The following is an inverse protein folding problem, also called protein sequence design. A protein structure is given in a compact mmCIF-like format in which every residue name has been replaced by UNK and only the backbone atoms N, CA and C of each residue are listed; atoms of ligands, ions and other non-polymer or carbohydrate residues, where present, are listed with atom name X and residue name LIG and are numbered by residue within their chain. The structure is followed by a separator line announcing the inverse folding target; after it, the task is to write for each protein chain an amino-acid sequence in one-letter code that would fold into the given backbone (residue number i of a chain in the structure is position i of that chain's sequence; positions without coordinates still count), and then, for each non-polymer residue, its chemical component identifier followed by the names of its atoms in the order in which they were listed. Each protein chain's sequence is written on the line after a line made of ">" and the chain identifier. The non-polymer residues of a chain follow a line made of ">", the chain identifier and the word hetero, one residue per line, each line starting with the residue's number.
data_IF_039682959481
#
_entry.id   IF_039682959481
#
_cell.length_a   1.000
_cell.length_b   1.000
_cell.length_c   1.000
_cell.angle_alpha   90.00
_cell.angle_beta   90.00
_cell.angle_gamma   90.00
#
_symmetry.space_group_name_H-M   'P 1'
#
loop_
_entity.id
_entity.type
_entity.pdbx_description
1 polymer ?
#
# COMPACT_ATOMS: atom_id res chain seq x y z
N UNK A 1 -86.19 46.58 12.62
CA UNK A 1 -86.35 45.68 11.66
C UNK A 1 -84.94 45.35 11.11
N UNK A 2 -84.05 44.47 11.58
CA UNK A 2 -82.28 44.09 11.48
C UNK A 2 -82.20 44.04 9.99
N UNK A 3 -81.19 44.76 9.68
CA UNK A 3 -80.72 45.04 7.88
C UNK A 3 -79.91 43.44 7.92
N UNK A 4 -79.86 42.17 7.26
CA UNK A 4 -79.51 41.57 6.41
C UNK A 4 -77.81 41.74 6.60
N UNK A 5 -77.04 40.63 7.29
CA UNK A 5 -75.98 40.49 7.03
C UNK A 5 -75.42 39.36 6.37
N UNK A 6 -74.77 39.96 5.03
CA UNK A 6 -74.11 39.47 4.21
C UNK A 6 -73.09 38.46 4.69
N UNK A 7 -72.84 37.13 4.65
CA UNK A 7 -72.10 35.71 4.62
C UNK A 7 -70.78 36.16 3.51
N UNK A 8 -69.74 36.50 3.55
CA UNK A 8 -68.64 36.38 2.86
C UNK A 8 -68.07 34.57 3.04
N UNK A 9 -68.13 34.21 1.65
CA UNK A 9 -67.58 32.81 1.83
C UNK A 9 -65.76 33.05 1.63
N UNK A 10 -65.78 32.34 2.47
CA UNK A 10 -64.38 32.08 2.19
C UNK A 10 -63.48 31.25 1.22
N UNK A 11 -62.83 32.55 0.39
CA UNK A 11 -61.96 32.23 -0.47
C UNK A 11 -60.98 30.87 -0.26
N UNK A 12 -60.64 30.04 -0.68
CA UNK A 12 -59.41 29.05 -0.47
C UNK A 12 -58.42 29.20 -0.62
N UNK A 13 -57.41 30.26 -0.15
CA UNK A 13 -56.18 30.05 -0.33
C UNK A 13 -55.40 28.46 -0.38
N UNK A 14 -55.60 27.90 -1.39
CA UNK A 14 -54.96 26.62 -1.20
C UNK A 14 -54.36 26.26 -2.60
N UNK A 15 -53.47 27.23 -3.24
CA UNK A 15 -52.73 26.53 -4.09
C UNK A 15 -51.34 27.65 -4.84
N UNK A 16 -50.56 27.94 -4.05
CA UNK A 16 -48.99 28.77 -4.48
C UNK A 16 -47.92 27.77 -3.83
N UNK A 17 -47.55 26.65 -3.70
CA UNK A 17 -46.48 26.12 -2.47
C UNK A 17 -45.93 25.40 -4.42
N UNK A 18 -45.97 26.32 -5.55
CA UNK A 18 -45.32 25.85 -6.51
C UNK A 18 -43.66 25.70 -6.64
N UNK A 19 -43.52 23.91 -5.95
CA UNK A 19 -42.13 23.63 -5.39
C UNK A 19 -41.39 23.89 -6.90
N UNK A 20 -40.51 24.75 -6.78
CA UNK A 20 -39.71 25.04 -7.89
C UNK A 20 -38.41 23.09 -8.13
N UNK A 21 -38.81 22.96 -8.85
CA UNK A 21 -37.37 21.45 -9.70
C UNK A 21 -36.38 22.15 -8.74
N UNK A 22 -35.88 21.78 -8.01
CA UNK A 22 -34.39 21.67 -7.31
C UNK A 22 -33.90 20.51 -8.34
N UNK A 23 -33.36 20.57 -9.13
CA UNK A 23 -32.34 20.11 -10.02
C UNK A 23 -30.59 20.32 -9.15
N UNK A 24 -30.55 18.91 -8.47
CA UNK A 24 -29.74 18.28 -7.69
C UNK A 24 -28.60 18.25 -9.03
N UNK A 25 -27.81 19.56 -8.93
CA UNK A 25 -26.60 19.00 -10.18
C UNK A 25 -25.42 18.31 -8.99
N UNK A 26 -25.37 17.03 -9.21
CA UNK A 26 -23.94 16.59 -8.62
C UNK A 26 -22.92 17.16 -9.23
N UNK A 27 -22.32 18.05 -8.93
CA UNK A 27 -21.02 18.85 -10.06
C UNK A 27 -19.64 18.21 -10.37
N UNK A 28 -19.12 18.72 -11.11
CA UNK A 28 -18.07 17.76 -11.84
C UNK A 28 -17.49 17.01 -10.92
N UNK A 29 -17.48 15.80 -11.70
CA UNK A 29 -16.80 14.77 -11.17
C UNK A 29 -15.18 14.40 -11.14
N UNK A 30 -14.92 14.92 -10.08
CA UNK A 30 -13.37 15.07 -9.72
C UNK A 30 -12.65 13.55 -9.91
N UNK A 31 -12.67 13.17 -11.21
CA UNK A 31 -12.05 11.89 -11.21
C UNK A 31 -10.50 11.50 -11.84
N UNK A 32 -9.54 11.42 -10.15
CA UNK A 32 -8.38 11.82 -10.81
C UNK A 32 -7.82 10.43 -10.51
N UNK A 33 -6.59 10.05 -11.30
CA UNK A 33 -6.17 8.64 -11.33
C UNK A 33 -5.21 8.50 -10.53
N UNK A 34 -4.71 7.86 -8.80
CA UNK A 34 -3.57 7.71 -8.48
C UNK A 34 -2.79 6.98 -8.62
N UNK A 35 -3.54 5.42 -9.44
CA UNK A 35 -2.61 4.63 -9.97
C UNK A 35 -2.14 4.56 -11.17
N UNK A 36 -2.44 5.30 -12.47
CA UNK A 36 -2.50 5.12 -13.72
C UNK A 36 -1.88 6.36 -13.91
N UNK A 37 -0.39 6.26 -14.61
CA UNK A 37 0.71 7.19 -15.08
C UNK A 37 0.12 7.64 -16.33
N UNK A 38 0.35 8.98 -17.02
CA UNK A 38 0.12 9.09 -18.43
C UNK A 38 0.97 8.15 -18.62
N UNK A 39 0.94 7.33 -19.97
CA UNK A 39 2.21 6.50 -20.81
C UNK A 39 2.85 5.42 -20.07
N UNK A 40 2.05 4.76 -19.25
CA UNK A 40 2.28 3.18 -19.04
C UNK A 40 2.24 2.73 -20.29
N UNK A 41 3.25 1.38 -20.49
CA UNK A 41 2.94 1.12 -21.80
C UNK A 41 1.85 -0.38 -21.26
N UNK A 42 1.01 -0.40 -22.58
CA UNK A 42 0.15 -1.73 -21.83
C UNK A 42 0.63 -2.79 -22.04
N UNK A 43 0.44 -3.75 -20.75
CA UNK A 43 1.03 -5.30 -20.98
C UNK A 43 -0.38 -6.04 -21.44
N UNK A 44 0.15 -7.30 -21.50
CA UNK A 44 -0.78 -8.22 -22.10
C UNK A 44 -0.05 -9.71 -20.87
N UNK A 45 -1.52 -9.94 -20.20
CA UNK A 45 -2.28 -9.16 -19.71
C UNK A 45 -2.27 -7.88 -19.59
N UNK A 46 -3.38 -7.07 -19.01
CA UNK A 46 -3.35 -5.71 -18.96
C UNK A 46 -3.36 -5.70 -17.48
N UNK A 47 -2.49 -4.23 -16.91
CA UNK A 47 -1.91 -4.22 -15.63
C UNK A 47 -2.72 -3.51 -14.84
N UNK A 48 -2.90 -3.86 -13.86
CA UNK A 48 -4.34 -3.43 -13.50
C UNK A 48 -3.94 -2.79 -11.56
N UNK A 49 -5.12 -2.13 -11.28
CA UNK A 49 -4.45 -1.46 -9.97
C UNK A 49 -5.82 -2.24 -8.86
N UNK A 50 -5.32 -2.85 -8.05
CA UNK A 50 -5.88 -3.59 -7.16
C UNK A 50 -5.45 -3.31 -5.58
N UNK A 51 -6.16 -3.97 -4.71
CA UNK A 51 -6.22 -3.19 -3.27
C UNK A 51 -5.65 -2.08 -2.43
N UNK A 52 -6.33 -1.07 -3.13
CA UNK A 52 -6.12 0.43 -3.25
C UNK A 52 -6.89 1.01 -2.18
N UNK A 53 -6.36 1.52 -0.90
CA UNK A 53 -6.33 2.31 0.01
C UNK A 53 -5.96 3.57 0.17
N UNK A 54 -6.80 4.62 0.75
CA UNK A 54 -6.32 6.05 0.63
C UNK A 54 -6.59 6.27 2.35
N UNK A 55 -5.23 6.97 3.25
CA UNK A 55 -5.65 7.20 4.48
C UNK A 55 -5.35 8.76 4.47
N UNK A 56 -5.66 9.94 5.65
CA UNK A 56 -5.64 10.80 5.68
C UNK A 56 -4.81 11.48 7.22
N UNK A 57 -3.70 12.36 6.44
CA UNK A 57 -3.17 12.97 7.93
C UNK A 57 -3.96 13.93 8.68
N UNK A 58 -3.64 13.89 9.37
CA UNK A 58 -4.37 14.42 10.72
C UNK A 58 -4.08 16.09 11.08
N UNK A 59 -3.30 16.97 10.15
CA UNK A 59 -2.97 17.91 10.08
C UNK A 59 -2.66 18.54 9.12
N UNK A 60 -2.34 20.05 8.40
CA UNK A 60 -2.59 20.52 7.68
C UNK A 60 -1.16 21.06 7.08
N UNK A 61 -0.53 20.43 5.66
CA UNK A 61 0.51 21.63 4.70
C UNK A 61 0.08 21.99 3.64
N UNK A 62 0.98 23.43 3.33
CA UNK A 62 0.81 24.22 2.16
C UNK A 62 0.52 23.33 1.29
N UNK A 63 -0.57 23.76 0.68
CA UNK A 63 -1.15 23.13 -1.05
C UNK A 63 0.19 22.78 -1.98
N UNK A 64 0.35 21.66 -2.55
CA UNK A 64 1.45 21.47 -3.39
C UNK A 64 1.24 20.10 -4.55
N UNK A 65 1.30 20.47 -5.77
CA UNK A 65 0.96 19.84 -6.52
C UNK A 65 2.29 18.63 -6.33
N UNK A 66 1.98 17.36 -7.69
CA UNK A 66 3.24 16.67 -7.67
C UNK A 66 4.05 16.57 -7.90
N UNK A 67 4.57 18.14 -8.71
CA UNK A 67 5.82 18.40 -8.96
C UNK A 67 6.27 19.30 -8.08
N UNK A 68 6.10 19.55 -7.21
CA UNK A 68 6.81 20.28 -6.02
C UNK A 68 6.05 21.48 -6.14
N UNK A 69 5.55 22.37 -7.36
CA UNK A 69 5.11 23.72 -7.01
C UNK A 69 3.97 23.86 -5.99
N UNK A 70 3.91 24.56 -5.26
CA UNK A 70 2.93 25.41 -4.31
C UNK A 70 2.10 25.85 -5.08
N UNK A 71 0.36 25.40 -4.36
CA UNK A 71 -0.47 25.99 -5.55
C UNK A 71 -1.80 26.33 -4.55
N UNK A 72 -2.82 26.85 -5.30
CA UNK A 72 -3.83 27.00 -4.48
C UNK A 72 -5.24 25.70 -5.07
N UNK A 73 -5.68 25.51 -4.09
CA UNK A 73 -6.65 24.72 -4.35
C UNK A 73 -8.22 25.05 -4.30
N UNK A 74 -8.78 25.53 -5.34
CA UNK A 74 -10.17 25.64 -6.22
C UNK A 74 -11.31 25.35 -5.93
N UNK A 75 -11.96 25.81 -4.95
CA UNK A 75 -13.37 24.94 -4.52
C UNK A 75 -14.17 25.78 -5.58
N UNK A 76 -14.59 24.44 -6.92
CA UNK A 76 -15.48 25.26 -7.73
C UNK A 76 -16.82 24.50 -7.87
N UNK A 77 -18.14 25.65 -7.65
CA UNK A 77 -19.88 25.19 -7.78
C UNK A 77 -19.91 24.51 -9.33
N UNK A 78 -21.08 23.95 -9.13
CA UNK A 78 -21.68 23.12 -10.12
C UNK A 78 -21.72 23.91 -11.75
N UNK A 79 -22.05 25.53 -11.62
CA UNK A 79 -22.14 26.32 -12.16
C UNK A 79 -19.97 27.15 -12.75
N UNK A 80 -19.32 26.52 -12.31
CA UNK A 80 -17.61 26.93 -12.47
C UNK A 80 -17.32 27.67 -12.28
N UNK A 81 -17.93 28.58 -11.02
CA UNK A 81 -17.27 29.44 -10.58
C UNK A 81 -17.02 29.15 -8.96
N UNK A 82 -15.33 29.57 -9.29
CA UNK A 82 -14.60 29.40 -7.51
C UNK A 82 -15.52 29.99 -6.30
N UNK A 83 -15.98 28.76 -5.42
CA UNK A 83 -16.20 29.55 -4.17
C UNK A 83 -15.42 29.75 -3.48
N UNK A 84 -14.02 29.37 -2.82
CA UNK A 84 -13.27 28.97 -1.93
C UNK A 84 -12.12 29.10 -3.00
N UNK A 85 -11.10 29.15 -1.75
CA UNK A 85 -9.38 29.20 -2.49
C UNK A 85 -8.71 28.68 -1.51
N UNK A 86 -8.12 27.44 -0.98
CA UNK A 86 -7.37 27.30 0.17
C UNK A 86 -6.02 26.87 -0.51
N UNK A 87 -4.50 27.44 0.66
CA UNK A 87 -3.56 27.87 0.50
C UNK A 87 -3.02 26.32 1.26
N UNK A 88 -3.90 25.78 2.22
CA UNK A 88 -3.61 24.21 2.46
C UNK A 88 -4.32 22.98 2.50
N UNK A 89 -3.53 21.64 2.23
CA UNK A 89 -4.17 20.78 2.36
C UNK A 89 -4.06 19.80 3.48
N UNK A 90 -4.89 18.27 4.10
CA UNK A 90 -4.26 17.47 4.23
C UNK A 90 -3.45 16.34 3.24
N UNK A 91 -2.60 15.96 3.98
CA UNK A 91 -1.51 15.01 3.38
C UNK A 91 -2.58 13.40 3.19
N UNK A 92 -2.71 13.33 1.67
CA UNK A 92 -3.32 12.01 1.48
C UNK A 92 -2.27 10.58 1.27
N UNK A 93 -2.13 9.85 1.72
CA UNK A 93 -1.51 8.74 1.71
C UNK A 93 -2.46 7.60 0.78
N UNK A 94 -2.61 7.27 -0.62
CA UNK A 94 -2.64 6.08 -0.93
C UNK A 94 -1.59 4.74 -1.29
N UNK A 95 -1.92 4.04 -1.20
CA UNK A 95 -1.23 2.75 -1.41
C UNK A 95 -2.32 1.84 -2.07
N UNK A 96 -1.33 0.81 -2.97
CA UNK A 96 -2.30 -0.39 -3.74
C UNK A 96 -0.88 -1.42 -4.43
N UNK A 97 -1.78 -2.13 -5.59
CA UNK A 97 -0.46 -3.03 -5.96
C UNK A 97 -1.28 -2.45 -7.45
N UNK A 98 -0.12 -2.94 -8.35
CA UNK A 98 -0.19 -2.86 -9.77
C UNK A 98 0.80 -3.40 -10.39
N UNK A 99 -0.14 -4.16 -11.38
CA UNK A 99 0.42 -5.28 -12.53
C UNK A 99 0.09 -5.99 -13.17
N UNK A 100 0.11 -6.74 -13.95
CA UNK A 100 -0.42 -8.00 -14.81
C UNK A 100 -0.49 -8.75 -14.03
N UNK A 101 -1.91 -9.83 -14.39
CA UNK A 101 -1.66 -10.75 -13.74
C UNK A 101 -2.73 -11.97 -14.85
N UNK A 102 -2.12 -13.14 -14.88
CA UNK A 102 -2.91 -14.25 -15.25
C UNK A 102 -3.79 -15.26 -14.46
N UNK A 103 -5.21 -15.15 -14.33
CA UNK A 103 -6.08 -15.28 -13.96
C UNK A 103 -6.27 -16.95 -14.33
N UNK A 104 -7.09 -17.47 -12.74
CA UNK A 104 -7.00 -18.87 -12.93
C UNK A 104 -8.27 -19.23 -12.64
N UNK A 105 -8.94 -19.74 -13.61
CA UNK A 105 -10.41 -20.10 -13.63
C UNK A 105 -10.84 -20.98 -13.04
N UNK A 106 -11.73 -20.82 -12.02
CA UNK A 106 -12.81 -21.94 -11.52
C UNK A 106 -11.89 -21.63 -10.31
N UNK A 107 -11.03 -21.26 -9.73
CA UNK A 107 -10.81 -21.55 -8.48
C UNK A 107 -10.68 -20.16 -7.42
N UNK A 108 -10.60 -20.43 -6.15
CA UNK A 108 -10.06 -19.16 -5.68
C UNK A 108 -8.76 -18.67 -5.50
N UNK A 109 -7.98 -19.01 -6.28
CA UNK A 109 -6.27 -18.13 -6.51
C UNK A 109 -6.36 -16.78 -6.90
N UNK A 110 -5.78 -15.99 -6.74
CA UNK A 110 -5.37 -14.76 -6.66
C UNK A 110 -4.35 -14.63 -8.03
N UNK A 111 -4.71 -15.75 -9.12
CA UNK A 111 -4.00 -15.44 -9.94
C UNK A 111 -1.99 -15.91 -9.70
N UNK A 112 -1.56 -15.74 -11.11
CA UNK A 112 0.30 -15.66 -11.09
C UNK A 112 0.12 -13.93 -11.64
N UNK A 113 0.70 -13.08 -10.95
CA UNK A 113 0.95 -11.91 -11.26
C UNK A 113 2.66 -11.42 -11.38
N UNK A 114 2.38 -10.58 -12.05
CA UNK A 114 4.24 -10.01 -11.58
C UNK A 114 3.68 -8.03 -10.92
N UNK A 115 2.55 -8.44 -10.33
CA UNK A 115 2.51 -7.30 -9.44
C UNK A 115 3.63 -6.39 -8.52
N UNK A 116 3.64 -4.91 -8.22
CA UNK A 116 4.21 -4.55 -7.30
C UNK A 116 4.02 -3.77 -6.21
N UNK A 117 4.16 -3.35 -5.55
CA UNK A 117 3.23 -2.51 -4.16
C UNK A 117 3.71 -1.20 -4.61
N UNK A 118 2.74 -0.01 -4.68
CA UNK A 118 3.06 0.96 -5.11
C UNK A 118 2.27 1.97 -3.73
N UNK A 119 3.40 2.83 -3.34
CA UNK A 119 2.34 4.63 -2.69
C UNK A 119 2.39 5.50 -3.32
N UNK A 120 1.36 6.62 -3.22
CA UNK A 120 1.24 7.10 -3.71
C UNK A 120 0.56 8.76 -2.82
N UNK A 121 1.39 10.05 -2.80
CA UNK A 121 0.74 10.91 -1.82
C UNK A 121 0.51 12.28 -2.71
N UNK A 122 -0.77 13.04 -2.19
CA UNK A 122 -0.63 14.18 -2.60
C UNK A 122 -1.18 15.24 -1.45
N UNK A 123 -1.16 16.20 -1.75
CA UNK A 123 -0.66 17.48 -0.99
C UNK A 123 -1.44 18.56 -1.67
N UNK A 124 -2.40 18.39 -2.42
CA UNK A 124 -3.88 19.24 -3.05
C UNK A 124 -4.83 18.61 -3.31
N UNK A 125 -5.13 17.96 -2.29
CA UNK A 125 -6.78 17.69 -1.90
C UNK A 125 -6.86 15.89 -2.90
N UNK A 126 -6.27 15.73 -3.66
CA UNK A 126 -6.16 14.66 -4.20
C UNK A 126 -6.16 14.99 -5.91
N UNK A 127 -5.81 16.30 -6.45
CA UNK A 127 -5.64 16.41 -7.86
C UNK A 127 -4.46 16.38 -8.14
N UNK A 128 -3.88 15.83 -7.92
CA UNK A 128 -2.24 15.28 -8.17
C UNK A 128 -1.65 14.35 -7.15
N UNK A 129 -0.61 13.49 -7.70
CA UNK A 129 -0.24 11.96 -6.92
C UNK A 129 0.93 12.37 -7.01
N UNK A 130 2.35 12.14 -6.28
CA UNK A 130 3.63 11.66 -6.94
C UNK A 130 3.61 9.92 -6.39
N UNK A 131 4.16 9.40 -7.27
CA UNK A 131 3.96 7.90 -6.61
C UNK A 131 5.46 6.90 -6.78
N UNK A 132 5.78 6.13 -5.79
CA UNK A 132 6.59 5.48 -5.28
C UNK A 132 6.30 4.24 -5.79
N UNK A 133 7.14 3.21 -6.39
CA UNK A 133 7.53 1.53 -6.49
C UNK A 133 8.45 1.51 -5.14
N UNK A 134 7.27 0.73 -3.98
CA UNK A 134 7.98 0.74 -2.84
C UNK A 134 8.53 -1.11 -3.05
N UNK A 135 8.16 -1.66 -3.63
CA UNK A 135 9.01 -3.44 -3.70
C UNK A 135 9.84 -3.40 -4.79
N UNK A 136 9.63 -3.04 -6.05
CA UNK A 136 11.02 -2.73 -7.00
C UNK A 136 10.52 -4.90 -7.25
N UNK A 137 10.04 -5.03 -7.42
CA UNK A 137 10.39 -6.89 -7.24
C UNK A 137 9.38 -7.33 -8.37
N UNK A 138 8.48 -7.05 -9.09
CA UNK A 138 7.52 -7.37 -9.90
C UNK A 138 8.47 -8.18 -11.19
N UNK A 139 9.68 -7.43 -11.36
CA UNK A 139 10.71 -8.71 -12.84
C UNK A 139 12.12 -9.21 -11.55
N UNK A 140 11.97 -9.46 -10.27
CA UNK A 140 12.68 -9.99 -9.79
C UNK A 140 12.20 -11.85 -9.24
N UNK A 141 12.81 -12.60 -9.20
CA UNK A 141 12.28 -13.57 -9.30
C UNK A 141 12.30 -13.83 -7.77
N UNK A 142 10.99 -14.84 -7.64
CA UNK A 142 11.46 -15.49 -6.21
C UNK A 142 12.03 -16.92 -6.37
N UNK A 143 12.80 -17.67 -5.48
CA UNK A 143 13.53 -18.93 -5.70
C UNK A 143 14.17 -18.92 -6.43
N UNK A 144 14.93 -18.08 -6.80
CA UNK A 144 16.04 -18.56 -8.07
C UNK A 144 17.23 -19.32 -7.74
N UNK A 145 17.52 -20.63 -8.34
CA UNK A 145 18.23 -21.43 -8.38
C UNK A 145 20.18 -21.26 -7.56
N UNK A 146 20.70 -20.54 -8.26
CA UNK A 146 21.94 -19.47 -7.59
C UNK A 146 22.26 -18.77 -6.52
N UNK A 147 21.50 -19.35 -5.15
CA UNK A 147 21.54 -18.26 -3.88
C UNK A 147 20.81 -18.84 -2.92
N UNK A 148 21.73 -19.81 -2.00
CA UNK A 148 21.20 -20.74 -0.41
C UNK A 148 19.75 -20.83 -0.17
N UNK A 149 18.95 -20.60 -1.22
CA UNK A 149 17.39 -20.19 -0.17
C UNK A 149 16.76 -21.59 -1.16
N UNK A 150 16.69 -22.53 -1.03
CA UNK A 150 16.41 -23.74 -1.37
C UNK A 150 14.97 -24.34 -2.15
N UNK A 151 14.55 -23.32 -2.82
CA UNK A 151 13.36 -23.82 -3.45
C UNK A 151 13.84 -23.01 -5.40
N UNK A 152 13.21 -23.49 -6.12
CA UNK A 152 13.28 -23.23 -7.73
C UNK A 152 12.06 -23.84 -7.87
N UNK A 153 11.24 -23.10 -8.77
CA UNK A 153 9.82 -23.02 -9.37
C UNK A 153 9.83 -22.12 -10.60
N UNK A 154 9.38 -23.04 -11.24
CA UNK A 154 9.44 -22.33 -13.14
C UNK A 154 8.18 -22.99 -13.08
N UNK A 155 7.32 -21.86 -13.94
CA UNK A 155 6.10 -22.32 -15.02
C UNK A 155 6.05 -21.76 -16.16
N UNK A 156 6.58 -22.89 -16.90
CA UNK A 156 6.36 -22.85 -18.63
C UNK A 156 5.22 -22.75 -18.87
N UNK A 157 4.32 -22.98 -18.46
CA UNK A 157 3.30 -22.64 -18.32
C UNK A 157 2.21 -21.70 -18.39
N UNK A 158 2.87 -20.46 -17.73
CA UNK A 158 2.04 -19.09 -17.16
C UNK A 158 3.43 -18.06 -18.57
N UNK A 159 2.16 -17.96 -19.68
CA UNK A 159 3.16 -16.98 -20.64
C UNK A 159 3.62 -15.57 -20.27
N UNK A 160 2.66 -14.99 -18.71
CA UNK A 160 3.53 -14.15 -18.44
C UNK A 160 4.86 -13.84 -17.84
N UNK A 161 5.30 -15.29 -17.71
CA UNK A 161 6.96 -15.69 -17.27
C UNK A 161 7.60 -15.49 -17.88
N UNK A 162 7.64 -15.56 -19.07
CA UNK A 162 8.49 -15.38 -19.87
C UNK A 162 9.84 -14.51 -20.19
N UNK A 163 9.71 -13.46 -19.81
CA UNK A 163 10.69 -13.10 -20.04
C UNK A 163 11.31 -12.75 -18.21
N UNK A 164 11.03 -13.14 -17.20
CA UNK A 164 11.59 -14.22 -16.62
C UNK A 164 12.66 -15.51 -16.49
N UNK A 165 12.56 -15.67 -17.59
CA UNK A 165 12.89 -17.22 -17.93
C UNK A 165 11.53 -18.46 -16.91
N UNK A 166 10.52 -17.82 -16.91
CA UNK A 166 9.41 -18.76 -16.46
C UNK A 166 9.97 -18.99 -14.79
N UNK A 167 10.87 -17.94 -14.40
CA UNK A 167 10.98 -18.06 -12.78
C UNK A 167 10.01 -17.26 -12.29
N UNK A 168 9.41 -17.79 -11.05
CA UNK A 168 8.18 -17.33 -10.26
C UNK A 168 8.26 -15.61 -10.21
N UNK A 169 8.00 -14.75 -10.45
CA UNK A 169 8.15 -13.31 -9.78
C UNK A 169 7.93 -12.69 -8.88
N UNK A 170 8.17 -11.77 -8.10
CA UNK A 170 8.31 -11.30 -6.93
C UNK A 170 6.54 -11.46 -6.30
N UNK A 171 5.57 -10.99 -7.42
CA UNK A 171 4.07 -10.88 -6.70
C UNK A 171 3.61 -10.56 -5.92
N UNK A 172 3.53 -9.23 -5.55
CA UNK A 172 2.60 -8.96 -4.62
C UNK A 172 0.70 -8.98 -4.91
N UNK A 173 0.50 -9.68 -3.83
CA UNK A 173 -0.79 -10.13 -3.58
C UNK A 173 -1.71 -9.43 -3.01
N UNK A 174 -1.87 -8.74 -1.72
CA UNK A 174 -2.21 -7.59 -1.04
C UNK A 174 -1.19 -6.15 -0.58
N UNK A 175 -1.73 -5.70 0.25
CA UNK A 175 -1.68 -4.76 1.01
C UNK A 175 -2.02 -3.44 2.00
N UNK A 176 -1.34 -3.23 2.77
CA UNK A 176 -2.03 -2.79 3.97
C UNK A 176 -1.17 -1.16 4.40
N UNK A 177 -1.90 -0.21 5.52
CA UNK A 177 -1.29 0.99 5.67
C UNK A 177 -2.03 1.37 6.92
N UNK A 178 -0.94 1.59 7.16
CA UNK A 178 -1.62 2.86 8.59
C UNK A 178 -0.53 4.53 8.57
N UNK A 179 -1.51 5.06 9.13
CA UNK A 179 -0.45 6.24 9.34
C UNK A 179 -1.39 7.16 10.91
N UNK A 180 0.27 7.50 11.13
CA UNK A 180 0.14 8.32 12.68
C UNK A 180 1.08 9.71 12.51
N UNK A 181 0.74 10.55 13.12
CA UNK A 181 1.49 11.90 13.16
C UNK A 181 1.48 11.98 11.73
N UNK A 182 2.98 12.95 11.66
CA UNK A 182 3.68 12.90 10.05
C UNK A 182 3.90 11.29 9.18
N UNK A 183 4.11 10.36 10.02
CA UNK A 183 4.48 9.00 9.59
C UNK A 183 3.53 8.41 8.75
N UNK A 184 3.93 7.44 8.00
CA UNK A 184 3.37 6.06 7.09
C UNK A 184 3.68 4.84 7.27
N UNK A 185 3.25 4.24 7.56
CA UNK A 185 3.94 2.45 7.31
C UNK A 185 2.62 2.07 6.17
N UNK A 186 3.82 0.96 5.09
CA UNK A 186 3.01 -0.23 4.12
C UNK A 186 3.43 -1.32 4.30
N UNK A 187 2.61 -1.71 4.53
CA UNK A 187 3.35 -3.85 4.69
C UNK A 187 2.20 -4.48 3.81
N UNK A 188 3.36 -5.41 3.45
CA UNK A 188 2.34 -6.08 1.93
C UNK A 188 2.96 -7.58 1.99
N UNK A 189 2.38 -8.60 1.35
CA UNK A 189 3.11 -9.94 1.00
C UNK A 189 3.78 -9.89 -0.12
N UNK A 190 4.61 -10.41 0.06
CA UNK A 190 5.39 -10.84 -1.68
C UNK A 190 6.00 -11.98 -1.80
N UNK A 191 5.86 -12.79 -2.99
CA UNK A 191 6.70 -13.68 -3.11
C UNK A 191 8.21 -13.54 -3.59
N UNK A 192 8.93 -12.43 -3.84
CA UNK A 192 9.85 -12.24 -3.39
C UNK A 192 10.52 -11.81 -1.92
N UNK A 193 11.42 -13.16 -1.35
CA UNK A 193 12.05 -12.75 -0.27
C UNK A 193 13.41 -12.91 -0.62
N UNK A 194 14.35 -11.97 -1.52
CA UNK A 194 15.66 -12.02 -0.94
C UNK A 194 15.37 -10.79 -0.69
N UNK A 195 16.82 -10.43 0.27
CA UNK A 195 17.33 -9.10 0.99
C UNK A 195 16.37 -8.27 2.32
N UNK A 196 16.04 -7.47 2.29
CA UNK A 196 15.51 -6.18 3.08
C UNK A 196 16.21 -6.59 4.70
N UNK A 197 17.31 -7.37 4.39
CA UNK A 197 18.41 -6.94 5.72
C UNK A 197 17.43 -7.32 7.64
N UNK A 198 16.53 -8.25 7.13
CA UNK A 198 15.99 -8.57 8.98
C UNK A 198 16.57 -8.70 9.94
N UNK A 199 16.00 -8.09 11.08
CA UNK A 199 16.57 -8.16 12.51
C UNK A 199 17.07 -9.44 12.93
N UNK A 200 15.83 -10.55 12.58
CA UNK A 200 16.46 -11.95 13.12
C UNK A 200 17.35 -12.71 12.14
N UNK A 201 17.94 -12.13 11.11
CA UNK A 201 19.02 -12.48 10.41
C UNK A 201 20.56 -11.95 10.71
N UNK A 202 20.14 -10.64 11.52
CA UNK A 202 21.75 -9.53 11.76
C UNK A 202 22.99 -10.69 12.45
N UNK A 203 22.80 -11.40 13.16
CA UNK A 203 23.23 -12.55 14.51
C UNK A 203 24.62 -13.24 13.23
N UNK A 204 23.95 -13.57 11.65
CA UNK A 204 24.96 -14.10 10.81
C UNK A 204 24.79 -13.12 9.91
N UNK A 205 24.20 -12.23 9.58
CA UNK A 205 24.31 -11.06 8.62
C UNK A 205 25.43 -10.28 8.23
N UNK A 206 25.29 -9.23 9.72
CA UNK A 206 25.80 -8.12 10.49
C UNK A 206 25.71 -8.20 12.55
N UNK A 207 26.57 -8.64 12.47
CA UNK A 207 26.69 -9.20 14.29
C UNK A 207 27.05 -7.49 15.05
N UNK A 208 27.96 -6.77 14.20
CA UNK A 208 28.22 -5.39 14.60
C UNK A 208 26.62 -4.85 15.14
N UNK A 209 25.86 -4.83 13.88
CA UNK A 209 24.66 -3.76 13.67
C UNK A 209 23.47 -4.66 14.75
N UNK A 210 23.67 -5.78 14.82
CA UNK A 210 22.89 -6.60 16.01
C UNK A 210 23.26 -5.60 17.50
N UNK A 211 24.13 -6.13 18.07
CA UNK A 211 25.18 -5.61 18.88
C UNK A 211 24.92 -3.69 19.15
N UNK A 212 24.81 -3.40 18.45
CA UNK A 212 24.35 -1.69 18.00
C UNK A 212 23.00 -0.99 18.49
N UNK A 213 22.33 -2.09 17.52
CA UNK A 213 20.74 -1.60 18.12
C UNK A 213 20.22 -2.68 19.37
N UNK A 214 20.75 -3.50 19.95
CA UNK A 214 20.54 -4.16 21.13
C UNK A 214 20.73 -3.31 22.14
N UNK A 215 22.14 -2.58 22.03
CA UNK A 215 22.54 -2.09 23.08
C UNK A 215 21.99 0.00 23.19
N UNK A 216 21.39 0.34 21.76
CA UNK A 216 20.53 1.36 21.78
C UNK A 216 19.51 0.74 22.19
N UNK A 217 18.69 0.03 22.35
CA UNK A 217 17.34 -0.30 22.96
C UNK A 217 17.76 -1.03 24.48
N UNK A 218 18.79 -1.11 24.84
CA UNK A 218 18.69 -1.27 25.86
C UNK A 218 18.08 -3.07 26.71
N UNK A 219 18.45 -3.96 25.10
CA UNK A 219 18.11 -5.02 25.06
C UNK A 219 19.36 -6.30 25.29
N UNK A 220 19.07 -6.72 26.54
CA UNK A 220 19.66 -7.86 27.02
C UNK A 220 19.87 -9.27 25.82
N UNK A 221 20.77 -9.66 24.93
CA UNK A 221 20.39 -10.30 23.85
C UNK A 221 21.13 -11.88 23.96
N UNK A 222 21.79 -11.83 25.68
CA UNK A 222 22.48 -13.24 26.27
C UNK A 222 23.05 -13.31 25.71
N UNK A 223 24.25 -14.30 26.69
CA UNK A 223 25.57 -14.76 26.34
C UNK A 223 25.88 -15.84 24.89
N UNK A 224 24.91 -15.91 24.18
CA UNK A 224 24.82 -16.65 23.49
C UNK A 224 24.16 -16.59 21.68
N UNK A 225 24.21 -15.47 21.45
CA UNK A 225 23.29 -14.58 19.87
C UNK A 225 23.37 -15.79 18.86
N UNK A 226 23.77 -16.87 19.15
CA UNK A 226 23.83 -18.40 18.16
C UNK A 226 22.69 -19.65 18.54
N UNK A 227 22.59 -19.01 20.05
CA UNK A 227 21.88 -20.49 20.92
C UNK A 227 20.58 -20.15 21.34
N UNK A 228 19.22 -19.92 20.77
CA UNK A 228 18.15 -19.29 20.84
C UNK A 228 17.75 -20.31 21.95
N UNK A 229 18.00 -20.74 22.84
CA UNK A 229 17.34 -22.00 24.03
C UNK A 229 17.17 -20.91 25.05
N UNK A 230 17.86 -19.54 25.22
CA UNK A 230 17.94 -18.75 26.35
C UNK A 230 17.44 -17.38 26.20
N UNK A 231 17.24 -17.12 25.18
CA UNK A 231 16.91 -15.54 25.38
C UNK A 231 16.35 -14.84 26.56
N UNK A 232 16.86 -13.38 26.39
CA UNK A 232 15.85 -12.94 27.51
C UNK A 232 14.55 -12.29 27.01
N UNK A 233 13.79 -12.27 28.45
CA UNK A 233 12.49 -12.00 27.85
C UNK A 233 12.00 -10.55 27.33
N UNK A 234 13.10 -10.02 27.17
CA UNK A 234 13.27 -8.50 26.74
C UNK A 234 13.61 -8.83 25.00
N UNK A 235 14.28 -9.64 24.23
CA UNK A 235 14.87 -9.89 23.33
C UNK A 235 13.31 -10.71 22.51
N UNK A 236 12.39 -9.70 21.75
CA UNK A 236 11.25 -10.43 20.46
C UNK A 236 12.01 -9.99 19.43
N UNK A 237 12.59 -9.27 19.45
CA UNK A 237 12.82 -8.43 17.91
C UNK A 237 14.01 -8.60 17.15
N UNK A 238 15.25 -9.04 17.87
CA UNK A 238 16.68 -9.46 17.39
C UNK A 238 16.77 -10.86 16.94
N UNK A 239 16.26 -11.89 17.78
CA UNK A 239 16.63 -13.38 17.46
C UNK A 239 15.24 -13.56 16.48
N UNK A 240 15.47 -14.68 16.39
CA UNK A 240 14.29 -15.65 15.34
C UNK A 240 13.41 -16.40 16.39
N UNK A 241 12.51 -15.77 17.25
CA UNK A 241 11.78 -16.51 18.12
C UNK A 241 10.71 -17.55 17.56
N UNK A 242 10.07 -16.56 16.54
CA UNK A 242 9.27 -17.22 15.61
C UNK A 242 9.15 -17.95 15.02
N UNK A 243 10.44 -18.24 14.53
CA UNK A 243 10.95 -19.55 13.38
C UNK A 243 10.50 -18.98 12.02
N UNK A 244 10.72 -17.53 11.71
CA UNK A 244 10.35 -16.84 10.83
C UNK A 244 11.24 -17.15 9.53
N UNK A 245 12.85 -17.14 10.06
CA UNK A 245 13.91 -17.39 9.32
C UNK A 245 14.48 -18.74 8.62
N UNK A 246 14.86 -18.62 7.35
CA UNK A 246 14.76 -19.98 6.51
C UNK A 246 14.98 -19.69 5.02
N UNK A 247 15.13 -20.73 4.49
CA UNK A 247 14.91 -20.53 2.86
C UNK A 247 13.73 -20.54 2.64
N UNK A 248 13.20 -19.71 1.29
CA UNK A 248 11.90 -19.97 1.02
C UNK A 248 11.42 -21.31 0.72
N UNK A 249 10.01 -21.39 0.78
CA UNK A 249 9.47 -22.81 0.66
C UNK A 249 8.10 -22.24 0.07
N UNK A 250 7.45 -23.45 -0.86
CA UNK A 250 6.57 -23.42 -1.97
C UNK A 250 5.35 -24.49 -1.63
N UNK A 251 4.49 -24.73 -2.39
CA UNK A 251 3.23 -25.39 -1.73
C UNK A 251 2.60 -25.58 -3.25
N UNK A 252 2.90 -26.89 -3.54
CA UNK A 252 2.58 -27.50 -5.09
C UNK A 252 1.27 -27.95 -4.91
N UNK A 253 0.05 -27.08 -5.61
CA UNK A 253 -1.14 -27.60 -6.04
C UNK A 253 -1.23 -29.40 -6.66
N UNK A 254 -0.38 -29.51 -7.43
CA UNK A 254 -0.29 -30.52 -8.27
C UNK A 254 -1.48 -32.27 -8.27
N UNK A 255 -1.34 -31.92 -6.88
CA UNK A 255 -1.89 -33.43 -5.91
C UNK A 255 -3.15 -32.63 -4.77
N UNK A 256 -3.54 -31.63 -5.07
CA UNK A 256 -4.50 -31.43 -3.89
C UNK A 256 -5.76 -31.78 -3.57
N UNK A 257 -6.14 -32.26 -2.84
CA UNK A 257 -7.33 -32.87 -2.83
C UNK A 257 -8.50 -32.31 -2.95
N UNK A 258 -8.27 -31.23 -3.68
CA UNK A 258 -9.57 -30.40 -4.46
C UNK A 258 -9.01 -30.76 -5.89
N UNK A 259 -9.27 -31.21 -6.98
CA UNK A 259 -8.96 -31.68 -8.33
C UNK A 259 -8.99 -30.45 -8.57
N UNK A 260 -10.06 -29.14 -8.59
CA UNK A 260 -9.95 -27.93 -8.88
C UNK A 260 -8.95 -27.27 -9.28
N UNK A 261 -8.17 -27.42 -7.92
CA UNK A 261 -7.01 -26.36 -7.72
C UNK A 261 -5.65 -26.64 -8.38
N UNK A 262 -5.46 -28.02 -8.66
CA UNK A 262 -4.24 -28.84 -9.75
C UNK A 262 -4.26 -27.68 -10.61
N UNK A 263 -4.62 -26.68 -11.18
CA UNK A 263 -4.56 -26.33 -12.10
C UNK A 263 -3.71 -24.98 -11.57
N UNK A 264 -3.58 -24.41 -10.40
CA UNK A 264 -2.42 -23.99 -10.00
C UNK A 264 -0.85 -24.22 -9.86
N UNK A 265 -0.65 -25.51 -9.38
CA UNK A 265 0.12 -26.07 -10.00
C UNK A 265 1.26 -25.58 -8.71
N UNK A 266 2.43 -25.45 -8.85
CA UNK A 266 3.69 -24.89 -7.70
C UNK A 266 3.48 -23.57 -7.83
N UNK A 267 3.42 -23.04 -6.50
CA UNK A 267 3.55 -21.33 -5.98
C UNK A 267 4.47 -21.35 -4.75
N UNK A 268 5.36 -20.41 -5.06
CA UNK A 268 6.16 -20.23 -3.72
C UNK A 268 5.15 -19.23 -2.45
N UNK A 269 5.78 -19.36 -1.09
CA UNK A 269 5.34 -18.47 -0.20
C UNK A 269 5.52 -17.62 0.02
N UNK A 270 4.92 -16.41 0.19
CA UNK A 270 5.02 -14.80 0.74
C UNK A 270 5.87 -14.82 1.91
N UNK A 271 6.36 -14.26 1.66
CA UNK A 271 7.20 -13.36 2.79
C UNK A 271 6.22 -11.81 3.05
N UNK A 272 6.47 -11.28 4.54
CA UNK A 272 5.83 -9.95 4.84
C UNK A 272 7.55 -9.31 4.45
N UNK A 273 6.62 -7.61 3.51
CA UNK A 273 7.56 -6.52 3.30
C UNK A 273 7.07 -5.43 4.58
N UNK A 274 7.89 -4.51 4.71
CA UNK A 274 6.97 -3.30 5.26
C UNK A 274 8.07 -2.42 4.50
N UNK A 275 7.40 -1.13 4.58
CA UNK A 275 7.94 0.04 4.19
C UNK A 275 7.49 1.68 5.24
N UNK A 276 8.30 2.09 5.32
CA UNK A 276 7.94 3.50 6.53
C UNK A 276 8.31 4.96 5.56
N UNK A 277 7.16 5.59 5.57
CA UNK A 277 7.13 6.69 5.33
C UNK A 277 7.48 7.91 5.96
N UNK A 278 7.87 9.28 6.33
CA UNK A 278 7.75 10.46 7.04
C UNK A 278 7.64 11.29 5.92
N UNK A 279 6.42 12.07 6.42
CA UNK A 279 6.57 13.35 5.76
C UNK A 279 7.47 14.15 6.43
N UNK A 280 8.62 14.98 5.25
CA UNK A 280 9.36 15.69 6.15
C UNK A 280 9.03 17.17 5.57
N UNK A 281 9.42 18.07 6.45
CA UNK A 281 8.55 19.61 6.21
C UNK A 281 10.27 20.36 5.25
N UNK A 282 9.92 21.15 4.57
CA UNK A 282 10.96 21.95 3.81
C UNK A 282 11.21 20.87 1.97
N UNK A 283 12.71 21.07 1.56
CA UNK A 283 12.83 21.15 0.62
C UNK A 283 13.28 19.84 0.18
N UNK A 284 12.76 18.66 -0.35
CA UNK A 284 13.29 17.38 -0.61
C UNK A 284 14.37 17.43 -1.80
N UNK A 285 16.08 17.21 -0.74
CA UNK A 285 17.41 17.22 -1.46
C UNK A 285 17.67 16.80 -2.66
N UNK A 286 16.70 15.59 -3.09
CA UNK A 286 16.38 14.59 -4.23
C UNK A 286 16.42 15.20 -5.51
N UNK A 287 15.53 16.29 -5.28
CA UNK A 287 14.65 16.58 -7.12
C UNK A 287 15.07 18.26 -6.96
N UNK A 288 14.96 18.30 -8.04
CA UNK A 288 15.56 20.08 -8.18
C UNK A 288 14.48 21.18 -8.76
N UNK A 289 13.14 20.61 -8.21
CA UNK A 289 12.27 21.37 -8.13
C UNK A 289 11.94 21.69 -6.32
N UNK A 290 11.86 22.79 -5.72
CA UNK A 290 11.77 23.22 -4.83
C UNK A 290 10.72 23.19 -3.96
N UNK A 291 10.36 22.36 -3.18
CA UNK A 291 9.23 21.34 -2.34
C UNK A 291 8.89 22.00 -0.87
N UNK A 292 7.86 22.32 -0.71
CA UNK A 292 7.53 22.77 0.52
C UNK A 292 7.26 21.49 1.96
N UNK A 293 6.91 20.46 1.50
CA UNK A 293 6.90 19.59 2.34
C UNK A 293 7.01 18.19 1.20
N UNK A 294 7.88 16.90 1.37
CA UNK A 294 7.65 15.99 0.89
C UNK A 294 7.98 14.65 1.17
N UNK A 295 7.46 13.83 0.99
CA UNK A 295 6.97 12.19 1.35
C UNK A 295 8.75 11.62 1.57
N UNK A 296 8.92 11.39 2.45
CA UNK A 296 10.34 10.00 2.19
C UNK A 296 10.06 8.82 2.80
N UNK A 297 9.88 7.93 1.60
CA UNK A 297 10.22 6.50 1.74
C UNK A 297 11.28 6.26 2.20
N UNK A 298 10.89 5.00 3.12
CA UNK A 298 12.52 4.20 3.29
C UNK A 298 12.40 3.56 2.93
N UNK A 299 13.96 2.52 2.72
CA UNK A 299 13.97 1.23 2.28
C UNK A 299 13.42 0.07 2.51
N UNK A 300 12.58 -0.57 1.87
CA UNK A 300 11.75 -1.76 2.42
C UNK A 300 12.31 -2.55 3.18
N UNK A 301 12.05 -3.25 4.17
CA UNK A 301 12.62 -4.57 5.01
C UNK A 301 11.46 -5.66 5.01
N UNK A 302 12.10 -6.46 5.25
CA UNK A 302 12.09 -8.32 4.81
C UNK A 302 11.47 -8.43 6.52
N UNK A 303 10.06 -9.20 6.97
CA UNK A 303 9.91 -9.06 8.21
C UNK A 303 9.85 -10.68 8.32
N UNK A 304 9.62 -11.37 7.37
CA UNK A 304 9.85 -12.87 7.20
C UNK A 304 10.33 -13.80 6.25
N UNK A 305 10.91 -14.77 6.19
CA UNK A 305 11.88 -15.67 4.93
C UNK A 305 10.94 -16.27 3.96
N UNK A 306 9.57 -15.94 3.88
CA UNK A 306 8.70 -16.71 2.99
C UNK A 306 8.70 -18.48 3.28
N UNK A 307 9.47 -19.32 4.78
CA UNK A 307 9.40 -20.77 4.95
C UNK A 307 8.10 -20.98 5.18
N UNK A 308 6.78 -19.99 5.61
CA UNK A 308 5.42 -20.24 5.70
C UNK A 308 5.32 -19.12 5.28
N UNK A 309 4.17 -19.65 4.75
CA UNK A 309 2.87 -18.28 3.90
C UNK A 309 2.63 -17.45 4.79
N UNK A 310 2.13 -16.52 4.12
CA UNK A 310 1.36 -15.08 5.15
C UNK A 310 -0.03 -15.12 5.04
N UNK A 311 -0.78 -15.58 6.20
CA UNK A 311 -2.14 -15.55 6.05
C UNK A 311 -3.17 -14.35 5.99
N UNK A 312 -2.75 -13.59 7.39
CA UNK A 312 -3.12 -12.06 7.55
C UNK A 312 -2.10 -11.40 8.00
N UNK A 313 -2.39 -10.12 7.15
CA UNK A 313 -1.72 -8.63 7.62
C UNK A 313 -2.48 -7.73 8.55
N UNK A 314 -2.03 -7.48 9.71
CA UNK A 314 -2.47 -6.07 10.39
C UNK A 314 -1.80 -5.08 10.72
N UNK A 315 -2.01 -4.00 10.05
CA UNK A 315 -0.49 -2.81 10.65
C UNK A 315 -1.76 -1.81 11.27
N UNK A 316 -0.98 -1.38 11.93
CA UNK A 316 -1.21 -0.25 13.21
C UNK A 316 -0.27 0.75 13.52
N UNK A 317 -0.56 1.78 13.78
CA UNK A 317 0.91 2.94 14.12
C UNK A 317 0.54 3.62 14.74
N UNK A 318 1.41 3.44 16.16
CA UNK A 318 1.42 3.81 17.84
C UNK A 318 2.65 4.31 17.93
N UNK A 319 1.98 5.82 18.76
CA UNK A 319 3.24 6.39 19.60
C UNK A 319 4.08 5.49 20.07
N UNK A 320 5.26 5.79 19.95
CA UNK A 320 6.64 4.99 20.46
C UNK A 320 6.52 3.52 19.84
N UNK A 321 6.30 3.17 19.15
CA UNK A 321 6.25 1.79 18.58
C UNK A 321 6.92 2.06 16.89
N UNK A 322 7.26 3.14 16.94
CA UNK A 322 8.28 3.19 15.74
C UNK A 322 7.51 3.51 14.47
N UNK A 323 6.24 3.70 14.30
CA UNK A 323 5.42 4.55 13.46
C UNK A 323 4.30 5.80 14.08
N UNK A 324 4.90 6.57 14.65
CA UNK A 324 4.29 8.28 15.24
C UNK A 324 5.25 9.05 15.40
#
# INVERSE_FOLDING_TARGET
>A
MVKSVAKIPLVAIAALCIGAPAFADDGELLRKSMSKASGQPSTDPVSEAEHAFIDTMKFYVPAQASNGTVTLIDYIDADGLTRDSRAYAKPLIGVYIYGPVEGVEGVGFVGHGKRDAYAAISLDDGNTWKRTNLSESADQTSCDSNSAGGCSVVREDVPLFEDTGFAYPGDVVNIFQATSGSNALAVWPSRYCRGGSPSYSLNTSNPDKLYAVAAYMGIDIGTDPENPSNPSPDDLYLVDMFGVGGSQGSIDYSEDKFEQNQVVKEVPFNCIWAARGTLVQGDDPRTAEVEASFMRWFKAERLSSGRRDVNRIEANCVAGAGCA
#
